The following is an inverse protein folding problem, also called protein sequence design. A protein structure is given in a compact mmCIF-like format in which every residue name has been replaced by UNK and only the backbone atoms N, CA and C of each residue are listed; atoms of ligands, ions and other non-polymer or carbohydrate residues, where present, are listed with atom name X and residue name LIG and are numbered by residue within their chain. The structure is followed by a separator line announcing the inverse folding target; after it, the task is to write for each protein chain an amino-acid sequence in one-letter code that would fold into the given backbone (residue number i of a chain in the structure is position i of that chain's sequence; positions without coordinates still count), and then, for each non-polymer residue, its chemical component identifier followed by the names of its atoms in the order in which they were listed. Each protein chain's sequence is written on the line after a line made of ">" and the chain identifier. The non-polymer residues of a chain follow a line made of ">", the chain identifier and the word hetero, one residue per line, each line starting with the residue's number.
data_IF_496038654590
#
_entry.id   IF_496038654590
#
_cell.length_a   1.000
_cell.length_b   1.000
_cell.length_c   1.000
_cell.angle_alpha   90.00
_cell.angle_beta   90.00
_cell.angle_gamma   90.00
#
_symmetry.space_group_name_H-M   'P 1'
#
loop_
_entity.id
_entity.type
_entity.pdbx_description
1 polymer ?
#
# COMPACT_ATOMS: atom_id res chain seq x y z
N UNK A 1 7.09 -16.93 4.23
CA UNK A 1 6.30 -16.30 3.54
C UNK A 1 7.31 -16.22 1.66
N UNK A 2 7.08 -16.92 1.06
CA UNK A 2 8.26 -16.61 -0.14
C UNK A 2 8.41 -15.61 -0.92
N UNK A 3 9.10 -14.72 -1.85
CA UNK A 3 8.92 -13.90 -2.73
C UNK A 3 9.15 -14.88 -3.65
N UNK A 4 7.95 -14.61 -4.78
CA UNK A 4 7.83 -14.63 -6.44
C UNK A 4 7.85 -13.38 -7.02
N UNK A 5 8.58 -13.38 -7.74
CA UNK A 5 8.97 -12.25 -8.88
C UNK A 5 9.08 -13.10 -10.40
N UNK A 6 7.91 -12.06 -11.22
CA UNK A 6 8.04 -12.92 -12.52
C UNK A 6 9.11 -11.48 -13.40
N UNK A 7 8.78 -11.77 -14.92
CA UNK A 7 9.62 -10.98 -15.02
C UNK A 7 8.67 -9.63 -16.21
N UNK A 8 7.20 -9.72 -15.51
CA UNK A 8 6.10 -8.95 -16.57
C UNK A 8 6.20 -7.51 -15.04
N UNK A 9 7.03 -7.97 -14.09
CA UNK A 9 6.98 -6.25 -13.13
C UNK A 9 5.85 -6.84 -11.86
N UNK A 10 5.47 -8.16 -11.48
CA UNK A 10 4.96 -8.33 -10.17
C UNK A 10 5.74 -8.87 -8.99
N UNK A 11 5.81 -9.05 -7.86
CA UNK A 11 6.27 -9.54 -6.77
C UNK A 11 5.51 -9.56 -6.02
N UNK A 12 5.23 -10.96 -5.29
CA UNK A 12 4.72 -11.53 -4.19
C UNK A 12 5.11 -11.46 -2.68
N UNK A 13 4.86 -10.19 -1.39
CA UNK A 13 5.39 -9.84 -0.30
C UNK A 13 4.91 -9.89 0.80
N UNK A 14 5.28 -10.76 1.85
CA UNK A 14 4.01 -10.23 2.59
C UNK A 14 4.90 -9.67 4.10
N UNK A 15 5.00 -10.59 4.91
CA UNK A 15 5.52 -9.81 6.03
C UNK A 15 6.98 -8.86 6.10
N UNK A 16 7.65 -8.91 5.06
CA UNK A 16 8.71 -7.31 4.53
C UNK A 16 8.31 -6.72 4.36
N UNK A 17 7.29 -6.32 3.02
CA UNK A 17 6.78 -5.21 2.97
C UNK A 17 5.82 -4.58 4.30
N UNK A 18 5.97 -5.76 5.29
CA UNK A 18 4.75 -5.29 6.33
C UNK A 18 6.16 -4.43 7.35
N UNK A 19 6.79 -5.21 7.92
CA UNK A 19 8.65 -4.47 8.68
C UNK A 19 8.39 -3.68 8.06
N UNK A 20 9.24 -3.51 6.62
CA UNK A 20 9.54 -2.05 6.15
C UNK A 20 8.16 -0.93 6.27
N UNK A 21 7.07 -0.88 5.77
CA UNK A 21 6.09 -0.05 6.33
C UNK A 21 6.13 0.66 7.52
N UNK A 22 6.24 -0.22 8.38
CA UNK A 22 6.50 -0.01 9.87
C UNK A 22 7.58 0.65 10.13
N UNK A 23 9.10 0.47 9.93
CA UNK A 23 10.10 0.65 10.23
C UNK A 23 10.49 2.30 9.49
N UNK A 24 9.98 2.19 8.26
CA UNK A 24 9.51 3.85 7.68
C UNK A 24 8.70 4.77 8.52
N UNK A 25 7.56 4.55 8.49
CA UNK A 25 6.51 5.25 9.95
C UNK A 25 7.06 5.93 11.13
N UNK A 26 7.64 4.38 11.93
CA UNK A 26 8.51 4.53 13.11
C UNK A 26 9.29 6.07 12.76
N UNK A 27 10.32 5.67 12.04
CA UNK A 27 11.22 6.63 12.25
C UNK A 27 10.52 8.07 11.79
N UNK A 28 9.51 7.98 11.03
CA UNK A 28 9.54 9.72 10.25
C UNK A 28 8.40 10.16 11.81
N UNK A 29 7.50 9.05 12.38
CA UNK A 29 7.08 9.23 13.50
C UNK A 29 8.38 9.98 14.83
N UNK A 30 8.98 9.43 14.74
CA UNK A 30 10.32 10.02 15.68
C UNK A 30 10.83 11.39 15.19
N UNK A 31 11.01 11.69 13.98
CA UNK A 31 11.45 13.00 13.30
C UNK A 31 10.84 14.04 13.60
N UNK A 32 9.68 13.50 13.53
CA UNK A 32 7.90 14.81 13.42
C UNK A 32 7.87 14.55 15.12
N UNK A 33 8.09 13.92 15.77
CA UNK A 33 7.89 14.19 17.52
C UNK A 33 9.21 14.98 18.16
N UNK A 34 10.18 15.20 17.54
CA UNK A 34 11.84 16.16 18.48
C UNK A 34 11.14 17.34 18.58
N UNK A 35 10.85 17.42 19.62
CA UNK A 35 11.12 19.29 20.19
C UNK A 35 11.67 20.03 19.54
N UNK A 36 12.91 20.11 19.09
CA UNK A 36 12.97 21.11 18.53
C UNK A 36 12.38 21.60 17.17
N UNK A 37 11.79 20.01 16.54
CA UNK A 37 11.72 20.87 14.95
C UNK A 37 9.68 20.49 14.99
N UNK A 38 9.76 20.09 16.15
CA UNK A 38 7.99 19.79 16.53
C UNK A 38 7.08 21.68 15.87
N UNK A 39 7.42 22.27 16.76
CA UNK A 39 6.30 23.44 16.76
C UNK A 39 6.58 24.41 15.13
N UNK A 40 7.50 24.04 15.04
CA UNK A 40 7.53 24.80 13.10
C UNK A 40 7.37 23.76 12.42
N UNK A 41 7.18 22.69 12.05
CA UNK A 41 6.90 21.66 11.01
C UNK A 41 5.43 21.47 11.50
N UNK A 42 4.88 21.79 12.48
CA UNK A 42 3.24 21.70 12.95
C UNK A 42 2.86 22.79 12.37
N UNK A 43 3.26 23.79 12.15
CA UNK A 43 2.84 24.94 11.46
C UNK A 43 2.96 25.01 9.79
N UNK A 44 4.22 23.98 9.18
CA UNK A 44 4.22 24.51 7.71
C UNK A 44 3.56 22.90 7.05
N UNK A 45 3.22 22.17 7.55
CA UNK A 45 3.00 21.20 7.32
C UNK A 45 2.00 20.32 8.52
N UNK A 46 0.85 20.82 8.72
CA UNK A 46 -0.37 20.24 9.50
C UNK A 46 -0.76 18.89 9.31
N UNK A 47 -1.46 18.82 8.09
CA UNK A 47 -1.56 17.23 7.49
C UNK A 47 -0.60 16.33 7.75
N UNK A 48 0.72 16.18 7.77
CA UNK A 48 1.57 15.68 8.16
C UNK A 48 1.56 15.07 9.44
N UNK A 49 1.28 16.33 10.20
CA UNK A 49 1.60 16.08 12.07
C UNK A 49 -0.08 14.97 12.45
N UNK A 50 -1.10 15.35 11.17
CA UNK A 50 -2.25 15.08 11.84
C UNK A 50 -2.26 12.99 11.58
N UNK A 51 -1.03 12.68 11.09
CA UNK A 51 -1.10 11.18 10.74
C UNK A 51 -0.37 10.65 12.01
N UNK A 52 0.69 11.23 12.93
CA UNK A 52 1.42 11.24 13.42
C UNK A 52 1.06 10.54 15.18
N UNK A 53 0.11 10.73 15.74
CA UNK A 53 -0.67 9.88 16.55
C UNK A 53 -1.05 8.52 15.91
N UNK A 54 -1.41 7.86 14.43
CA UNK A 54 -1.49 7.05 13.98
C UNK A 54 -0.63 6.18 13.77
N UNK A 55 0.18 6.66 13.37
CA UNK A 55 1.43 6.03 13.45
C UNK A 55 2.11 5.06 14.02
N UNK A 56 2.07 6.39 15.56
CA UNK A 56 2.54 5.45 17.16
C UNK A 56 1.01 4.64 17.10
N UNK A 57 -0.15 4.59 16.80
CA UNK A 57 -1.12 3.85 17.19
C UNK A 57 -0.95 2.52 16.53
N UNK A 58 -0.92 2.73 15.27
CA UNK A 58 -0.65 1.42 14.47
C UNK A 58 0.90 0.44 14.91
N UNK A 59 2.61 1.13 14.76
CA UNK A 59 3.19 0.41 15.66
C UNK A 59 2.90 -0.01 16.83
N UNK A 60 2.48 0.22 17.84
CA UNK A 60 1.91 -0.17 18.94
C UNK A 60 0.91 -1.44 18.83
N UNK A 61 -0.18 -1.45 18.32
CA UNK A 61 -0.90 -2.87 17.93
C UNK A 61 -0.51 -3.45 17.33
N UNK A 62 0.68 -3.34 16.06
CA UNK A 62 1.61 -3.75 15.59
C UNK A 62 2.45 -5.18 16.99
N UNK A 63 2.60 -4.40 17.66
CA UNK A 63 3.82 -5.02 18.57
C UNK A 63 2.51 -5.82 19.83
N UNK A 64 1.42 -5.81 19.92
CA UNK A 64 0.45 -7.09 20.52
C UNK A 64 -0.10 -7.69 19.82
N UNK A 65 0.44 -7.73 18.09
CA UNK A 65 0.24 -8.95 17.07
C UNK A 65 -1.35 -8.44 16.51
N UNK A 66 -2.16 -7.35 16.79
CA UNK A 66 -2.72 -6.73 15.48
C UNK A 66 -2.31 -5.75 14.51
N UNK A 67 -2.38 -7.06 13.38
CA UNK A 67 -2.00 -5.87 12.12
C UNK A 67 -3.27 -4.99 11.18
N UNK A 68 -3.26 -3.85 11.47
CA UNK A 68 -3.76 -3.08 10.84
C UNK A 68 -3.28 -2.44 9.72
N UNK A 69 -2.16 -2.89 9.31
CA UNK A 69 -1.52 -2.63 7.77
C UNK A 69 -1.89 -3.42 6.69
N UNK A 70 -1.73 -4.81 6.59
CA UNK A 70 -2.20 -5.68 6.11
C UNK A 70 -3.63 -6.39 6.36
N UNK A 71 -3.73 -5.86 7.83
CA UNK A 71 -5.39 -6.80 8.18
C UNK A 71 -5.33 -8.06 7.97
N UNK A 72 -4.39 -9.09 8.28
CA UNK A 72 -4.41 -10.04 8.10
C UNK A 72 -4.57 -10.59 6.80
N UNK A 73 -4.32 -10.35 6.18
CA UNK A 73 -3.77 -10.85 3.87
C UNK A 73 -2.83 -11.78 4.46
N UNK A 74 -3.01 -12.77 3.29
CA UNK A 74 -1.97 -13.96 3.35
C UNK A 74 -1.05 -13.61 2.15
N UNK A 75 -1.49 -12.71 1.49
CA UNK A 75 -0.47 -12.23 0.62
C UNK A 75 -0.38 -10.91 -0.10
N UNK A 76 0.85 -10.24 -0.67
CA UNK A 76 0.72 -8.93 -0.87
C UNK A 76 1.91 -8.97 -2.24
N UNK A 77 0.59 -7.94 -3.37
CA UNK A 77 0.83 -8.22 -4.77
C UNK A 77 1.43 -6.62 -4.68
N UNK A 78 2.84 -6.35 -5.61
CA UNK A 78 3.57 -5.48 -5.57
C UNK A 78 3.46 -4.73 -7.10
N UNK A 79 3.50 -4.12 -7.54
CA UNK A 79 3.56 -3.90 -8.94
C UNK A 79 4.29 -2.48 -9.24
N UNK A 80 5.55 -3.00 -9.89
CA UNK A 80 6.83 -2.01 -10.35
C UNK A 80 7.03 -2.05 -11.88
N UNK A 81 7.43 -0.79 -11.82
CA UNK A 81 7.91 -0.10 -13.55
C UNK A 81 9.71 -0.18 -13.79
N UNK A 82 9.79 0.42 -14.46
CA UNK A 82 11.18 0.64 -14.93
C UNK A 82 11.05 2.24 -14.12
N UNK A 83 11.99 2.99 -13.31
CA UNK A 83 12.63 3.67 -12.99
C UNK A 83 11.89 5.10 -14.10
N UNK A 84 12.58 4.91 -15.06
CA UNK A 84 12.49 5.78 -16.37
C UNK A 84 11.44 5.25 -17.35
N UNK A 85 10.25 4.78 -16.80
CA UNK A 85 9.01 4.36 -17.70
C UNK A 85 8.37 5.71 -17.30
N UNK A 86 7.58 6.56 -18.72
CA UNK A 86 6.98 7.48 -18.47
C UNK A 86 5.80 7.12 -18.17
N UNK A 87 4.93 6.76 -18.34
CA UNK A 87 3.86 6.09 -17.80
C UNK A 87 4.06 4.58 -16.72
N UNK A 88 4.89 4.31 -16.12
CA UNK A 88 5.03 3.33 -15.63
C UNK A 88 3.72 3.07 -14.12
N UNK A 89 3.32 4.37 -13.92
CA UNK A 89 2.66 4.66 -12.84
C UNK A 89 1.12 3.98 -13.05
N UNK A 90 0.60 4.60 -14.38
CA UNK A 90 -0.77 4.51 -14.91
C UNK A 90 -0.52 2.96 -15.55
N UNK A 91 0.38 2.32 -15.90
CA UNK A 91 0.22 1.00 -17.00
C UNK A 91 0.08 -0.37 -15.48
N UNK A 92 1.12 0.22 -13.94
CA UNK A 92 0.87 -0.25 -12.62
C UNK A 92 -0.87 -0.21 -12.56
N UNK A 93 -1.54 1.27 -12.13
CA UNK A 93 -2.64 1.17 -11.80
C UNK A 93 -3.89 0.20 -12.63
N UNK A 94 -3.50 0.40 -14.46
CA UNK A 94 -4.32 -0.49 -14.54
C UNK A 94 -3.95 -2.00 -15.01
N UNK A 95 -2.95 -2.49 -14.71
CA UNK A 95 -2.92 -3.77 -14.25
C UNK A 95 -3.34 -3.99 -13.06
N UNK A 96 -3.29 -3.25 -11.92
CA UNK A 96 -3.98 -3.31 -10.61
C UNK A 96 -5.66 -3.74 -11.07
N UNK A 97 -6.09 -2.60 -11.51
CA UNK A 97 -7.45 -2.72 -11.89
C UNK A 97 -7.82 -3.85 -12.34
N UNK A 98 -6.80 -4.35 -13.11
CA UNK A 98 -7.49 -5.91 -14.22
C UNK A 98 -7.09 -6.90 -12.82
N UNK A 99 -6.16 -7.00 -11.96
CA UNK A 99 -5.93 -8.28 -10.95
C UNK A 99 -6.92 -7.79 -9.95
N UNK A 100 -7.43 -6.94 -9.92
CA UNK A 100 -9.12 -6.80 -8.36
C UNK A 100 -9.63 -7.19 -9.41
N UNK A 101 -10.25 -6.91 -10.23
CA UNK A 101 -11.59 -7.47 -11.09
C UNK A 101 -11.48 -8.94 -10.67
N UNK A 102 -9.89 -9.53 -11.53
CA UNK A 102 -9.77 -11.03 -11.18
C UNK A 102 -9.94 -11.65 -9.67
N UNK A 103 -9.38 -11.19 -8.76
CA UNK A 103 -9.58 -11.26 -7.58
C UNK A 103 -10.84 -11.29 -7.28
N UNK A 104 -12.04 -11.18 -7.26
CA UNK A 104 -13.35 -10.75 -7.01
C UNK A 104 -13.77 -11.56 -7.76
N UNK A 105 -13.64 -12.13 -8.94
CA UNK A 105 -14.18 -13.50 -10.11
C UNK A 105 -13.69 -14.98 -9.64
N UNK A 106 -12.58 -14.61 -9.13
CA UNK A 106 -12.18 -16.34 -8.07
C UNK A 106 -12.43 -16.14 -6.21
N UNK A 107 -13.10 -15.15 -5.96
CA UNK A 107 -13.44 -14.76 -4.63
C UNK A 107 -12.69 -15.09 -3.69
N UNK A 108 -11.61 -13.94 -4.42
CA UNK A 108 -10.33 -13.53 -3.66
C UNK A 108 -11.18 -11.83 -2.98
N UNK A 109 -10.36 -11.57 -1.95
CA UNK A 109 -10.52 -10.34 -1.44
C UNK A 109 -9.40 -9.56 -1.58
N UNK A 110 -9.74 -8.17 -1.83
CA UNK A 110 -8.56 -7.24 -2.61
C UNK A 110 -8.67 -5.89 -1.91
N UNK A 111 -7.30 -5.51 -1.31
CA UNK A 111 -7.68 -3.85 -0.47
C UNK A 111 -5.82 -2.95 -1.26
N UNK A 112 -6.41 -1.99 -1.71
CA UNK A 112 -5.11 -1.19 -1.79
C UNK A 112 -4.47 -0.70 -1.00
N UNK A 113 -3.21 -1.04 -1.18
CA UNK A 113 -2.06 -0.84 0.35
C UNK A 113 -1.56 0.90 0.00
N UNK A 114 -2.46 1.70 0.07
CA UNK A 114 -1.95 3.18 0.26
C UNK A 114 -1.35 3.16 1.03
N UNK A 115 -0.83 2.58 2.67
CA UNK A 115 0.11 2.70 3.65
C UNK A 115 1.32 2.57 3.06
N UNK A 116 1.67 1.08 2.24
CA UNK A 116 3.03 0.55 2.11
C UNK A 116 3.42 1.24 1.18
N UNK A 117 2.44 2.06 -0.15
CA UNK A 117 2.38 2.80 -1.21
C UNK A 117 3.47 4.16 -0.80
N UNK A 118 3.13 4.42 0.09
CA UNK A 118 3.22 5.25 1.01
C UNK A 118 4.78 5.82 1.82
N UNK A 119 4.87 4.85 2.39
CA UNK A 119 6.03 3.81 3.10
C UNK A 119 7.18 3.97 2.22
N UNK A 120 7.18 2.86 1.02
CA UNK A 120 8.05 2.66 -0.14
C UNK A 120 8.43 4.19 -1.00
N UNK A 121 7.74 5.19 -1.11
CA UNK A 121 7.69 6.45 -1.75
C UNK A 121 8.75 7.14 -0.29
N UNK A 122 8.54 7.18 0.97
CA UNK A 122 9.52 7.72 1.53
C UNK A 122 10.82 7.11 2.16
N UNK A 123 10.73 5.98 1.33
CA UNK A 123 11.91 4.85 1.81
C UNK A 123 13.12 5.56 1.16
N UNK A 124 13.95 6.61 1.89
CA UNK A 124 14.91 6.93 0.67
C UNK A 124 16.14 6.34 0.87
N UNK A 125 16.40 5.28 1.16
CA UNK A 125 17.34 3.74 1.32
C UNK A 125 16.81 2.84 0.56
N UNK A 126 16.00 3.17 -0.15
CA UNK A 126 15.11 2.07 -0.75
C UNK A 126 15.40 0.71 -0.29
N UNK A 127 14.88 0.29 1.16
CA UNK A 127 15.26 -0.51 2.05
C UNK A 127 14.14 -1.84 1.22
N UNK A 128 12.91 -1.84 1.11
CA UNK A 128 11.99 -3.12 0.28
C UNK A 128 12.04 -3.12 -1.03
N UNK A 129 12.75 -2.33 -1.78
CA UNK A 129 13.29 -2.32 -3.36
C UNK A 129 14.72 -3.23 -3.45
N UNK A 130 15.42 -2.79 -2.48
CA UNK A 130 16.92 -3.72 -2.79
C UNK A 130 16.25 -5.22 -1.83
N UNK A 131 15.63 -5.12 -0.59
CA UNK A 131 15.44 -6.81 -0.47
C UNK A 131 14.70 -7.74 -1.63
N UNK A 132 14.44 -6.96 -2.46
CA UNK A 132 13.30 -7.69 -3.40
C UNK A 132 14.20 -7.78 -4.58
N UNK A 133 15.53 -7.13 -4.92
CA UNK A 133 15.92 -7.00 -5.98
C UNK A 133 15.52 -6.22 -6.91
N UNK A 134 14.84 -4.99 -6.68
CA UNK A 134 14.00 -4.40 -7.49
C UNK A 134 15.19 -3.11 -7.66
N UNK A 135 16.86 -3.45 -8.20
CA UNK A 135 17.50 -2.62 -8.47
C UNK A 135 17.30 -1.46 -9.76
N UNK A 136 16.72 -0.28 -9.67
CA UNK A 136 16.10 0.66 -11.29
C UNK A 136 15.19 0.33 -11.29
N UNK A 137 14.53 -0.24 -10.80
CA UNK A 137 12.66 0.03 -10.30
C UNK A 137 11.81 0.55 -9.06
N UNK A 138 10.77 1.44 -9.88
CA UNK A 138 10.15 1.73 -8.76
C UNK A 138 8.58 1.07 -8.43
N UNK A 139 7.96 0.51 -7.39
CA UNK A 139 6.77 0.14 -6.73
C UNK A 139 5.66 1.35 -6.97
N UNK A 140 4.63 1.14 -7.96
CA UNK A 140 3.79 1.72 -8.53
C UNK A 140 2.25 1.47 -7.71
N UNK A 141 2.18 0.14 -7.53
CA UNK A 141 0.46 -0.20 -6.94
C UNK A 141 0.75 -0.97 -6.01
N UNK A 142 0.41 -1.65 -4.65
CA UNK A 142 0.11 -2.60 -3.76
C UNK A 142 -1.23 -2.69 -3.72
N UNK A 143 -1.62 -4.11 -3.45
CA UNK A 143 -2.50 -5.06 -3.27
C UNK A 143 -2.62 -5.56 -2.41
N UNK A 144 -3.27 -6.01 -1.31
CA UNK A 144 -3.23 -7.01 0.15
C UNK A 144 -4.46 -7.97 -0.49
N UNK A 145 -4.29 -9.31 -0.63
CA UNK A 145 -5.01 -10.23 -1.02
C UNK A 145 -5.26 -10.95 0.27
N UNK A 146 -6.74 -11.47 0.53
CA UNK A 146 -7.21 -12.68 1.28
C UNK A 146 -8.40 -13.21 0.86
N UNK A 147 -8.70 -14.41 1.78
CA UNK A 147 -10.12 -14.98 1.67
C UNK A 147 -11.19 -13.91 2.19
N UNK A 148 -12.23 -13.45 1.80
CA UNK A 148 -13.38 -12.89 2.50
C UNK A 148 -14.07 -13.71 3.60
N UNK A 149 -13.98 -13.16 4.87
CA UNK A 149 -14.57 -13.38 6.15
C UNK A 149 -15.87 -13.42 6.15
N UNK A 150 -16.61 -12.57 5.33
CA UNK A 150 -18.18 -12.74 4.91
C UNK A 150 -18.26 -11.58 3.51
N UNK A 151 -19.87 -12.22 2.85
CA UNK A 151 -19.71 -11.50 1.27
C UNK A 151 -21.22 -10.51 1.77
N UNK A 152 -21.17 -9.54 1.12
CA UNK A 152 -22.27 -8.81 0.95
C UNK A 152 -23.57 -9.19 0.22
N UNK A 153 -24.66 -9.52 0.88
CA UNK A 153 -25.69 -10.50 0.41
C UNK A 153 -26.54 -9.20 -0.64
N UNK A 154 -26.13 -8.31 -0.98
CA UNK A 154 -27.04 -7.32 -1.89
C UNK A 154 -25.65 -6.81 -2.72
N UNK A 155 -26.17 -6.18 -3.93
CA UNK A 155 -25.18 -5.55 -5.05
C UNK A 155 -26.42 -4.12 -5.14
N UNK A 156 -25.50 -3.46 -5.42
CA UNK A 156 -25.63 -1.89 -5.79
C UNK A 156 -26.33 -2.11 -7.61
N UNK A 157 -27.77 -2.34 -7.46
CA UNK A 157 -27.92 -2.12 -9.10
C UNK A 157 -27.43 -0.81 -9.81
N UNK A 158 -26.77 -0.79 -10.61
CA UNK A 158 -25.82 0.40 -11.28
C UNK A 158 -27.03 0.28 -12.93
N UNK A 159 -27.80 0.22 -13.12
CA UNK A 159 -29.02 0.36 -13.93
C UNK A 159 -29.04 2.10 -14.75
N UNK A 160 -27.90 1.94 -15.84
CA UNK A 160 -27.71 4.10 -16.25
C UNK A 160 -29.19 4.32 -16.33
N UNK A 161 -29.69 4.89 -15.36
CA UNK A 161 -31.11 6.42 -15.83
C UNK A 161 -30.66 6.79 -17.30
N UNK A 162 -31.73 6.47 -17.68
CA UNK A 162 -32.11 6.91 -19.27
C UNK A 162 -31.36 7.84 -19.71
N UNK A 163 -30.39 8.72 -20.40
CA UNK A 163 -30.05 9.37 -20.97
C UNK A 163 -31.63 10.59 -21.41
N UNK A 164 -31.88 11.77 -21.14
CA UNK A 164 -32.69 12.34 -21.25
C UNK A 164 -32.27 13.00 -22.55
N UNK A 165 -32.45 12.02 -23.52
CA UNK A 165 -31.79 12.93 -24.98
C UNK A 165 -33.17 14.00 -25.48
N UNK A 166 -31.73 15.56 -25.26
CA UNK A 166 -32.51 16.75 -25.23
C UNK A 166 -32.21 17.31 -27.11
#
# INVERSE_FOLDING_TARGET
>A
GGIISDAAGTVVAGAEAMRNTLGVFGKLAERLSHPLVRPWLSRLLPDVYRYVPVFRKMRREYAEGNDRILRGATAVLLIHAPKESRFGAEDANLAYQNASLMAEALGVSQIYMGFVLTAVRQDKKKGLCKMLGLAGRRICAVMALGMPQFRYPNYIDRTPSPLERR
#
